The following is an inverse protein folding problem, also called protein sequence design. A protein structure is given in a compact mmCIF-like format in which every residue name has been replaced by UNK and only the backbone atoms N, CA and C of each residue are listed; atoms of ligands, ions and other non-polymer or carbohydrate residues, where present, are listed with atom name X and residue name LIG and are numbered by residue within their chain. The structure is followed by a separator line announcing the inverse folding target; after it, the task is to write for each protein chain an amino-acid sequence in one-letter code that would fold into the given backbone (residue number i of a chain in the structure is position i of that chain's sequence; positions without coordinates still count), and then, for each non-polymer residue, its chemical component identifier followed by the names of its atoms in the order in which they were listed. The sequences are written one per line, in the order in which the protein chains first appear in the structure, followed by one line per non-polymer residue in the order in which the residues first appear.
data_IF_720869524068
#
_entry.id   IF_720869524068
#
_cell.length_a   1.000
_cell.length_b   1.000
_cell.length_c   1.000
_cell.angle_alpha   90.00
_cell.angle_beta   90.00
_cell.angle_gamma   90.00
#
_symmetry.space_group_name_H-M   'P 1'
#
loop_
_entity.id
_entity.type
_entity.pdbx_description
1 polymer ?
#
# COMPACT_ATOMS: atom_id res chain seq x y z
N UNK A 1 -33.35 -22.75 -9.77
CA UNK A 1 -32.07 -23.09 -8.75
C UNK A 1 -31.27 -23.58 -8.78
N UNK A 2 -29.73 -23.72 -8.48
CA UNK A 2 -28.78 -24.82 -8.87
C UNK A 2 -29.03 -25.78 -8.16
N UNK A 3 -28.64 -27.29 -8.68
CA UNK A 3 -29.19 -28.43 -8.01
C UNK A 3 -27.77 -28.45 -6.87
N UNK A 4 -28.19 -28.81 -5.68
CA UNK A 4 -27.36 -29.42 -4.67
C UNK A 4 -25.95 -29.43 -5.01
N UNK A 5 -25.87 -30.23 -5.68
CA UNK A 5 -24.47 -31.15 -6.79
C UNK A 5 -23.71 -29.59 -7.11
N UNK A 6 -24.30 -29.01 -7.88
CA UNK A 6 -23.87 -27.83 -8.57
C UNK A 6 -23.56 -26.33 -7.85
N UNK A 7 -24.04 -26.81 -6.51
CA UNK A 7 -23.65 -25.92 -5.76
C UNK A 7 -22.56 -26.00 -5.04
N UNK A 8 -22.27 -27.57 -4.71
CA UNK A 8 -21.25 -28.46 -3.89
C UNK A 8 -20.27 -28.02 -4.88
N UNK A 9 -19.86 -28.63 -6.16
CA UNK A 9 -19.14 -29.13 -7.28
C UNK A 9 -18.02 -27.41 -7.11
N UNK A 10 -19.03 -26.49 -7.06
CA UNK A 10 -18.73 -25.00 -7.62
C UNK A 10 -18.06 -24.61 -5.86
N UNK A 11 -17.99 -24.89 -4.98
CA UNK A 11 -17.90 -24.62 -3.63
C UNK A 11 -16.36 -25.17 -3.84
N UNK A 12 -16.54 -26.54 -3.83
CA UNK A 12 -15.77 -27.44 -3.80
C UNK A 12 -14.46 -26.99 -5.03
N UNK A 13 -14.53 -26.63 -5.94
CA UNK A 13 -13.73 -26.25 -7.28
C UNK A 13 -13.17 -24.89 -6.34
N UNK A 14 -13.83 -23.78 -5.72
CA UNK A 14 -13.78 -22.44 -4.98
C UNK A 14 -13.05 -22.82 -4.44
N UNK A 15 -12.43 -24.16 -3.37
CA UNK A 15 -12.04 -24.56 -2.38
C UNK A 15 -10.37 -24.99 -3.36
N UNK A 16 -10.50 -25.63 -3.99
CA UNK A 16 -9.18 -26.00 -4.69
C UNK A 16 -8.51 -24.96 -5.74
N UNK A 17 -9.72 -23.99 -6.19
CA UNK A 17 -8.68 -22.56 -6.69
C UNK A 17 -8.14 -21.86 -5.33
N UNK A 18 -8.74 -21.72 -4.20
CA UNK A 18 -7.75 -21.48 -3.05
C UNK A 18 -6.77 -22.30 -2.54
N UNK A 19 -7.13 -23.87 -2.59
CA UNK A 19 -5.65 -24.44 -2.56
C UNK A 19 -4.91 -24.96 -3.66
N UNK A 20 -4.77 -24.91 -5.04
CA UNK A 20 -4.17 -25.04 -6.23
C UNK A 20 -3.46 -23.52 -6.73
N UNK A 21 -3.85 -22.28 -6.19
CA UNK A 21 -2.94 -21.33 -6.40
C UNK A 21 -2.04 -20.80 -5.39
N UNK A 22 -1.98 -21.57 -4.57
CA UNK A 22 -0.50 -21.33 -3.39
C UNK A 22 0.77 -21.36 -3.91
N UNK A 23 0.55 -21.44 -5.43
CA UNK A 23 2.06 -21.23 -6.01
C UNK A 23 2.45 -20.05 -6.48
N UNK A 24 1.67 -18.94 -7.34
CA UNK A 24 1.13 -17.87 -8.12
C UNK A 24 0.42 -16.81 -7.82
N UNK A 25 -0.06 -16.65 -6.57
CA UNK A 25 -0.65 -15.79 -6.69
C UNK A 25 -0.53 -14.97 -5.63
N UNK A 26 -0.25 -13.73 -5.81
CA UNK A 26 0.62 -12.83 -4.19
C UNK A 26 -0.63 -12.70 -3.77
N UNK A 27 -0.47 -12.53 -2.18
CA UNK A 27 -1.12 -12.74 -0.66
C UNK A 27 -2.18 -11.90 -0.33
N UNK A 28 -1.75 -10.79 -1.11
CA UNK A 28 -3.23 -9.51 -0.63
C UNK A 28 -4.09 -9.51 -1.93
N UNK A 29 -3.75 -10.31 -3.24
CA UNK A 29 -4.96 -11.03 -3.78
C UNK A 29 -6.14 -11.97 -3.72
N UNK A 30 -5.38 -12.82 -2.95
CA UNK A 30 -5.90 -13.65 -3.24
C UNK A 30 -7.66 -14.08 -2.54
N UNK A 31 -7.64 -13.49 -1.43
CA UNK A 31 -8.93 -12.99 -0.88
C UNK A 31 -9.79 -12.19 -1.82
N UNK A 32 -9.48 -11.31 -2.23
CA UNK A 32 -9.89 -10.22 -3.62
C UNK A 32 -10.19 -11.18 -4.97
N UNK A 33 -9.51 -11.90 -5.42
CA UNK A 33 -9.63 -12.69 -6.80
C UNK A 33 -10.71 -14.29 -6.41
N UNK A 34 -10.86 -14.35 -5.22
CA UNK A 34 -11.96 -15.43 -4.32
C UNK A 34 -13.48 -14.11 -4.50
N UNK A 35 -13.49 -13.24 -3.57
CA UNK A 35 -14.37 -12.54 -4.01
C UNK A 35 -14.77 -12.25 -5.69
N UNK A 36 -13.85 -11.62 -6.13
CA UNK A 36 -14.50 -11.51 -7.93
C UNK A 36 -15.15 -12.76 -8.60
N UNK A 37 -14.58 -13.71 -8.42
CA UNK A 37 -14.99 -15.00 -8.44
C UNK A 37 -16.39 -15.44 -8.00
N UNK A 38 -16.91 -15.13 -7.16
CA UNK A 38 -18.10 -15.47 -6.09
C UNK A 38 -18.79 -14.33 -6.68
N UNK A 39 -18.16 -13.31 -7.11
CA UNK A 39 -19.20 -12.32 -8.21
C UNK A 39 -19.78 -12.90 -9.52
N UNK A 40 -19.14 -13.77 -9.84
CA UNK A 40 -18.94 -13.79 -11.45
C UNK A 40 -20.02 -15.26 -11.15
N UNK A 41 -20.09 -15.64 -10.51
CA UNK A 41 -20.92 -16.92 -9.79
C UNK A 41 -22.28 -16.52 -9.65
N UNK A 42 -22.50 -14.97 -8.91
CA UNK A 42 -23.59 -14.63 -8.53
C UNK A 42 -24.30 -13.59 -9.70
N UNK A 43 -23.73 -12.94 -10.43
CA UNK A 43 -24.43 -12.92 -11.90
C UNK A 43 -24.26 -14.15 -12.96
N UNK A 44 -23.74 -15.14 -13.33
CA UNK A 44 -24.46 -16.47 -13.77
C UNK A 44 -25.90 -16.50 -13.47
N UNK A 45 -25.87 -16.86 -11.92
CA UNK A 45 -26.95 -17.40 -11.12
C UNK A 45 -28.22 -16.62 -11.27
N UNK A 46 -27.87 -15.16 -11.81
CA UNK A 46 -29.06 -13.91 -12.08
C UNK A 46 -29.74 -14.19 -13.32
N UNK A 47 -28.46 -14.92 -14.03
CA UNK A 47 -29.27 -15.19 -15.74
C UNK A 47 -29.25 -16.66 -15.93
N UNK A 48 -29.20 -17.33 -14.97
CA UNK A 48 -29.73 -18.78 -15.23
C UNK A 48 -28.57 -19.39 -15.72
N UNK A 49 -27.31 -18.85 -15.88
CA UNK A 49 -25.73 -19.37 -16.32
C UNK A 49 -25.53 -20.24 -15.69
N UNK A 50 -25.54 -21.76 -15.92
CA UNK A 50 -25.35 -22.77 -14.50
C UNK A 50 -23.42 -23.56 -15.23
N UNK A 51 -22.80 -23.40 -16.46
CA UNK A 51 -21.64 -23.48 -17.20
C UNK A 51 -21.07 -22.33 -16.82
N UNK A 52 -20.42 -22.06 -15.53
CA UNK A 52 -19.24 -21.63 -14.66
C UNK A 52 -17.72 -21.98 -15.49
N UNK A 53 -17.33 -22.72 -16.08
CA UNK A 53 -16.16 -23.55 -16.46
C UNK A 53 -16.28 -23.62 -18.05
N UNK A 54 -17.21 -22.78 -18.34
CA UNK A 54 -17.14 -22.70 -19.86
C UNK A 54 -17.10 -24.06 -21.08
N UNK A 55 -17.53 -25.00 -20.21
CA UNK A 55 -17.52 -26.48 -20.82
C UNK A 55 -18.52 -26.73 -22.02
N UNK A 56 -19.33 -25.98 -21.55
CA UNK A 56 -20.48 -26.84 -22.58
C UNK A 56 -20.65 -25.12 -23.50
N UNK A 57 -20.21 -23.96 -23.55
CA UNK A 57 -19.98 -22.63 -24.16
C UNK A 57 -19.32 -22.31 -25.29
N UNK A 58 -19.96 -22.11 -26.18
CA UNK A 58 -18.98 -21.60 -27.27
C UNK A 58 -17.57 -20.27 -27.49
N UNK A 59 -16.76 -20.25 -27.91
CA UNK A 59 -16.08 -19.36 -27.71
C UNK A 59 -16.57 -17.48 -27.58
N UNK A 60 -17.71 -17.68 -28.86
CA UNK A 60 -18.19 -16.12 -29.02
C UNK A 60 -19.35 -16.12 -27.74
N UNK A 61 -19.71 -17.40 -27.35
CA UNK A 61 -21.32 -16.58 -26.17
C UNK A 61 -20.37 -16.57 -24.21
N UNK A 62 -19.33 -17.34 -24.65
CA UNK A 62 -18.11 -17.02 -23.69
C UNK A 62 -17.52 -15.24 -23.66
N UNK A 63 -17.49 -15.45 -24.55
CA UNK A 63 -17.09 -14.19 -24.53
C UNK A 63 -17.96 -12.75 -24.83
N UNK A 64 -18.83 -13.14 -24.74
CA UNK A 64 -20.67 -12.47 -25.14
C UNK A 64 -20.81 -12.60 -23.26
N UNK A 65 -20.83 -13.67 -22.61
CA UNK A 65 -21.02 -13.58 -21.08
C UNK A 65 -20.16 -12.53 -20.46
N UNK A 66 -18.35 -12.80 -20.48
CA UNK A 66 -18.09 -12.50 -20.09
C UNK A 66 -18.00 -10.38 -20.21
N UNK A 67 -18.56 -10.38 -21.39
CA UNK A 67 -18.89 -8.98 -21.95
C UNK A 67 -20.11 -8.37 -21.11
N UNK A 68 -21.06 -9.02 -20.82
CA UNK A 68 -22.04 -8.43 -20.20
C UNK A 68 -21.78 -8.84 -18.42
N UNK A 69 -20.84 -9.69 -18.20
CA UNK A 69 -20.57 -9.53 -16.57
C UNK A 69 -19.51 -8.09 -16.51
N UNK A 70 -18.43 -7.81 -17.28
CA UNK A 70 -18.22 -6.91 -17.35
C UNK A 70 -18.92 -5.24 -17.62
N UNK A 71 -19.91 -5.16 -18.02
CA UNK A 71 -20.86 -4.20 -18.26
C UNK A 71 -21.69 -4.10 -16.65
N UNK A 72 -22.16 -5.06 -16.19
CA UNK A 72 -22.87 -5.65 -15.07
C UNK A 72 -21.75 -4.53 -14.04
N UNK A 73 -20.50 -5.27 -14.10
CA UNK A 73 -19.43 -4.75 -12.60
C UNK A 73 -18.89 -3.41 -12.90
N UNK A 74 -18.91 -2.56 -13.94
CA UNK A 74 -18.97 -1.13 -14.81
C UNK A 74 -19.94 -0.68 -13.97
N UNK A 75 -21.61 -0.99 -14.22
CA UNK A 75 -22.57 -0.23 -14.14
C UNK A 75 -22.64 -0.02 -11.68
N UNK A 76 -21.76 -0.62 -11.39
CA UNK A 76 -22.01 -1.01 -9.74
C UNK A 76 -22.80 -2.06 -9.19
N UNK A 77 -23.16 -2.85 -9.93
CA UNK A 77 -24.47 -3.67 -9.62
C UNK A 77 -23.52 -4.67 -8.60
N UNK A 78 -22.59 -5.16 -9.21
CA UNK A 78 -21.81 -5.86 -8.22
C UNK A 78 -21.00 -5.12 -7.20
N UNK A 79 -20.98 -4.18 -7.28
CA UNK A 79 -20.29 -2.99 -6.12
C UNK A 79 -20.64 -3.32 -4.45
N UNK A 80 -19.66 -3.65 -3.57
CA UNK A 80 -20.68 -3.54 -2.38
C UNK A 80 -20.89 -2.24 -2.11
N UNK A 81 -20.81 -1.15 -2.42
CA UNK A 81 -20.93 0.50 -2.46
C UNK A 81 -22.02 0.63 -3.66
N UNK A 82 -22.53 0.08 -4.31
CA UNK A 82 -23.71 0.32 -5.41
C UNK A 82 -23.03 1.11 -6.36
N UNK A 83 -22.07 1.47 -6.33
CA UNK A 83 -21.32 2.76 -7.28
C UNK A 83 -20.47 1.93 -8.33
N UNK A 84 -20.75 2.55 -9.63
CA UNK A 84 -19.81 2.12 -11.18
C UNK A 84 -18.47 2.25 -10.22
N UNK A 85 -17.67 1.22 -10.96
CA UNK A 85 -15.86 0.95 -11.08
C UNK A 85 -15.44 1.73 -11.38
N UNK A 86 -14.13 1.68 -11.90
CA UNK A 86 -12.87 1.48 -13.15
C UNK A 86 -12.39 0.82 -13.50
N UNK A 87 -11.87 0.91 -14.92
CA UNK A 87 -11.71 -0.14 -16.01
C UNK A 87 -10.88 -1.01 -15.20
N UNK A 88 -9.70 -0.41 -14.41
CA UNK A 88 -8.91 -1.90 -13.74
C UNK A 88 -9.55 -2.60 -12.94
N UNK A 89 -10.50 -2.39 -11.83
CA UNK A 89 -11.33 -3.22 -11.11
C UNK A 89 -12.17 -4.21 -12.00
N UNK A 90 -12.76 -3.65 -13.18
CA UNK A 90 -13.73 -4.45 -14.35
C UNK A 90 -12.84 -5.49 -14.89
N UNK A 91 -11.48 -5.08 -15.22
CA UNK A 91 -10.72 -5.90 -15.92
C UNK A 91 -10.11 -7.29 -15.03
N UNK A 92 -10.02 -6.80 -13.36
CA UNK A 92 -10.00 -7.30 -12.81
C UNK A 92 -11.40 -8.60 -12.69
N UNK A 93 -12.02 -8.39 -12.22
CA UNK A 93 -13.27 -8.99 -11.97
C UNK A 93 -13.47 -9.88 -13.14
N UNK A 94 -13.41 -9.71 -14.46
CA UNK A 94 -13.20 -10.21 -15.65
C UNK A 94 -11.89 -11.38 -15.88
N UNK A 95 -10.92 -11.04 -15.61
CA UNK A 95 -9.76 -12.33 -15.34
C UNK A 95 -10.12 -13.11 -14.12
N UNK A 96 -10.80 -12.91 -12.75
CA UNK A 96 -10.94 -13.87 -11.96
C UNK A 96 -12.42 -14.78 -12.70
N UNK A 97 -12.91 -13.98 -13.40
CA UNK A 97 -14.18 -14.65 -13.62
C UNK A 97 -13.26 -15.81 -14.90
N UNK A 98 -12.93 -15.50 -15.90
CA UNK A 98 -11.82 -16.14 -16.73
C UNK A 98 -10.79 -17.39 -16.25
N UNK A 99 -10.66 -17.20 -15.04
CA UNK A 99 -10.09 -18.07 -14.67
C UNK A 99 -10.47 -19.25 -13.95
N UNK A 100 -11.98 -19.50 -14.16
CA UNK A 100 -13.11 -21.09 -14.06
C UNK A 100 -12.44 -21.62 -15.42
N UNK A 101 -12.48 -21.09 -16.49
CA UNK A 101 -11.86 -22.10 -17.34
C UNK A 101 -10.36 -22.49 -17.79
N UNK A 102 -10.05 -21.29 -16.98
CA UNK A 102 -8.80 -21.86 -17.52
C UNK A 102 -8.12 -22.95 -16.33
N UNK A 103 -8.59 -23.00 -15.01
CA UNK A 103 -8.22 -23.86 -14.35
C UNK A 103 -9.10 -25.52 -14.56
N UNK A 104 -9.97 -25.13 -15.69
CA UNK A 104 -10.56 -26.58 -16.30
C UNK A 104 -9.63 -26.99 -17.39
N UNK A 105 -8.56 -26.19 -17.27
CA UNK A 105 -7.54 -26.79 -18.55
C UNK A 105 -8.25 -26.34 -19.84
N UNK A 106 -9.16 -25.55 -19.66
CA UNK A 106 -9.54 -24.84 -20.77
C UNK A 106 -8.91 -23.07 -21.46
N UNK A 107 -9.07 -23.02 -22.62
CA UNK A 107 -8.80 -21.85 -23.45
C UNK A 107 -9.32 -20.20 -22.98
N UNK A 108 -8.68 -19.59 -22.00
CA UNK A 108 -9.10 -18.54 -21.48
C UNK A 108 -9.97 -17.56 -22.53
N UNK A 109 -11.02 -17.45 -22.13
CA UNK A 109 -12.51 -17.01 -23.02
C UNK A 109 -12.44 -15.61 -23.47
N UNK A 110 -11.17 -14.54 -22.39
CA UNK A 110 -11.05 -13.62 -23.14
C UNK A 110 -10.04 -13.24 -24.14
N UNK A 111 -9.71 -14.38 -25.02
CA UNK A 111 -8.46 -13.92 -26.09
C UNK A 111 -9.24 -14.77 -27.54
N UNK A 112 -9.19 -14.36 -28.46
CA UNK A 112 -8.66 -15.50 -29.54
C UNK A 112 -8.07 -16.40 -29.95
N UNK A 113 -8.44 -17.82 -30.27
CA UNK A 113 -8.31 -18.65 -30.83
C UNK A 113 -7.95 -19.30 -32.39
N UNK A 114 -7.11 -19.79 -33.26
CA UNK A 114 -7.50 -20.15 -34.16
C UNK A 114 -7.85 -21.96 -34.37
N UNK A 115 -8.13 -22.62 -35.41
CA UNK A 115 -8.58 -23.68 -35.42
C UNK A 115 -7.54 -24.62 -34.74
N UNK A 116 -6.15 -24.38 -34.44
CA UNK A 116 -5.86 -25.57 -33.95
C UNK A 116 -5.09 -24.70 -32.46
N UNK A 117 -5.72 -24.07 -31.79
CA UNK A 117 -5.56 -23.66 -30.59
C UNK A 117 -4.43 -22.59 -29.93
N UNK A 118 -3.67 -21.93 -31.37
CA UNK A 118 -3.14 -21.28 -31.02
C UNK A 118 -3.74 -19.75 -30.81
N UNK A 119 -3.14 -18.90 -29.62
CA UNK A 119 -3.76 -17.77 -29.56
C UNK A 119 -3.43 -16.64 -30.49
N UNK A 120 -4.68 -16.16 -31.07
CA UNK A 120 -4.54 -14.69 -32.41
C UNK A 120 -4.33 -13.67 -31.59
N UNK A 121 -2.90 -13.33 -31.83
CA UNK A 121 -2.59 -12.19 -31.38
C UNK A 121 -2.55 -11.92 -29.80
N UNK A 122 -2.24 -10.40 -29.37
CA UNK A 122 -1.81 -10.26 -27.91
C UNK A 122 -3.14 -9.56 -27.27
N UNK A 123 -4.37 -9.71 -28.27
CA UNK A 123 -5.75 -8.81 -27.94
C UNK A 123 -6.70 -9.52 -27.15
N UNK A 124 -7.41 -8.81 -26.65
CA UNK A 124 -8.35 -9.28 -26.21
C UNK A 124 -9.57 -9.83 -27.34
N UNK A 125 -10.59 -10.38 -26.93
CA UNK A 125 -11.96 -10.89 -27.84
C UNK A 125 -12.34 -9.70 -28.09
N UNK A 126 -12.85 -9.43 -29.74
CA UNK A 126 -13.70 -7.55 -30.10
C UNK A 126 -14.89 -7.15 -28.81
N UNK A 127 -15.56 -7.80 -28.56
CA UNK A 127 -16.57 -7.27 -27.48
C UNK A 127 -15.91 -6.47 -26.00
N UNK A 128 -14.73 -7.42 -25.99
CA UNK A 128 -14.04 -7.07 -24.43
C UNK A 128 -13.27 -5.91 -24.79
N UNK A 129 -12.73 -5.78 -25.96
CA UNK A 129 -12.14 -4.73 -25.99
C UNK A 129 -12.49 -3.36 -26.28
N UNK A 130 -14.02 -3.58 -27.30
CA UNK A 130 -14.77 -2.47 -27.80
C UNK A 130 -14.90 -2.12 -26.56
N UNK A 131 -15.58 -2.86 -25.11
CA UNK A 131 -15.92 -1.94 -24.29
C UNK A 131 -14.76 -1.73 -23.17
N UNK A 132 -13.65 -2.27 -23.16
CA UNK A 132 -12.85 -1.73 -22.62
C UNK A 132 -11.95 -0.15 -23.03
N UNK A 133 -12.02 -0.10 -24.49
CA UNK A 133 -11.86 1.02 -24.84
C UNK A 133 -12.66 2.24 -25.22
N UNK A 134 -13.98 1.93 -24.78
CA UNK A 134 -14.96 2.37 -24.51
C UNK A 134 -15.10 2.83 -23.39
N UNK A 135 -14.81 2.26 -21.98
CA UNK A 135 -14.68 2.51 -20.43
C UNK A 135 -13.20 3.40 -20.28
N UNK A 136 -12.11 3.33 -21.42
CA UNK A 136 -10.92 3.85 -21.16
C UNK A 136 -11.16 5.35 -21.51
N UNK A 137 -12.16 5.88 -22.54
CA UNK A 137 -11.92 6.86 -23.10
C UNK A 137 -13.42 8.21 -21.89
N UNK A 138 -14.12 7.19 -21.35
CA UNK A 138 -14.91 7.66 -19.90
C UNK A 138 -14.06 7.96 -19.14
N UNK A 139 -12.66 7.69 -18.59
CA UNK A 139 -12.10 7.05 -17.57
C UNK A 139 -11.91 9.30 -17.15
N UNK A 140 -12.24 9.10 -15.84
CA UNK A 140 -11.83 10.58 -15.43
C UNK A 140 -10.48 10.19 -14.85
N UNK A 141 -9.39 11.13 -14.96
CA UNK A 141 -8.16 11.39 -14.90
C UNK A 141 -7.91 11.13 -13.69
N UNK A 142 -7.18 9.90 -12.75
CA UNK A 142 -6.54 9.31 -11.63
C UNK A 142 -6.39 10.80 -11.14
N UNK A 143 -7.06 11.42 -10.15
CA UNK A 143 -6.25 12.28 -8.93
C UNK A 143 -5.28 11.67 -8.79
N UNK A 144 -4.32 12.56 -8.82
CA UNK A 144 -2.86 11.81 -8.18
C UNK A 144 -2.68 12.70 -6.63
N UNK A 145 -2.37 12.37 -6.00
CA UNK A 145 -2.41 12.96 -4.60
C UNK A 145 -1.52 14.13 -4.38
N UNK A 146 -1.64 15.11 -3.92
CA UNK A 146 -0.83 16.20 -4.08
C UNK A 146 -0.18 16.20 -3.00
N UNK A 147 1.66 16.50 -2.86
CA UNK A 147 2.73 16.39 -1.89
C UNK A 147 1.94 17.28 -0.57
N UNK A 148 2.61 16.74 0.57
CA UNK A 148 1.90 17.77 1.79
C UNK A 148 3.01 18.75 1.72
N UNK A 149 2.34 20.24 1.89
CA UNK A 149 2.76 21.41 2.27
C UNK A 149 3.77 21.00 3.95
N UNK A 150 4.76 21.38 3.74
CA UNK A 150 6.00 21.97 5.12
C UNK A 150 4.85 22.15 6.26
N UNK A 151 3.98 23.55 5.95
CA UNK A 151 3.10 24.35 6.85
C UNK A 151 1.59 23.08 7.34
N UNK A 152 1.50 22.25 6.79
CA UNK A 152 0.27 21.56 7.03
C UNK A 152 1.22 20.41 7.95
N UNK A 153 2.51 19.86 7.96
CA UNK A 153 3.05 19.09 8.80
C UNK A 153 3.30 20.09 10.06
N UNK A 154 3.74 21.24 10.34
CA UNK A 154 3.88 21.98 11.30
C UNK A 154 2.46 22.53 12.10
N UNK A 155 1.34 22.32 11.14
CA UNK A 155 0.18 22.73 12.33
C UNK A 155 -0.21 21.29 12.72
N UNK A 156 0.33 19.73 12.06
CA UNK A 156 -0.02 18.81 12.98
C UNK A 156 0.56 18.65 14.32
N UNK A 157 1.95 19.21 14.25
CA UNK A 157 2.86 19.36 15.09
C UNK A 157 2.22 20.45 16.33
N UNK A 158 2.03 21.53 16.01
CA UNK A 158 1.06 22.40 17.03
C UNK A 158 0.42 21.78 17.75
N UNK A 159 -0.97 20.80 17.11
CA UNK A 159 -1.98 20.24 17.41
C UNK A 159 -1.74 19.19 18.14
N UNK A 160 -1.08 18.70 18.13
CA UNK A 160 -0.34 17.50 18.84
C UNK A 160 0.55 17.47 20.22
N UNK A 161 1.44 19.10 20.13
CA UNK A 161 1.76 19.09 21.06
C UNK A 161 1.25 20.01 22.05
N UNK A 162 0.07 20.58 21.85
CA UNK A 162 -0.99 20.46 22.48
C UNK A 162 -2.26 19.98 23.37
N UNK A 163 -1.76 18.66 22.93
CA UNK A 163 -2.44 17.45 23.18
C UNK A 163 -2.28 16.59 23.99
N UNK A 164 -2.64 15.64 24.99
CA UNK A 164 -2.26 14.62 25.91
C UNK A 164 -1.69 13.46 25.22
N UNK A 165 -0.25 13.13 25.94
CA UNK A 165 0.97 12.73 25.21
C UNK A 165 0.35 11.14 24.08
N UNK A 166 -0.47 10.43 24.90
CA UNK A 166 -0.96 9.54 24.38
C UNK A 166 -1.92 9.82 23.78
N UNK A 167 -2.20 10.82 23.35
CA UNK A 167 -3.92 10.95 22.34
C UNK A 167 -3.62 10.45 20.51
N UNK A 168 -4.37 10.42 20.06
CA UNK A 168 -4.75 10.02 18.64
C UNK A 168 -3.86 11.41 17.97
N UNK A 169 -4.00 12.72 18.11
CA UNK A 169 -3.19 13.53 17.62
C UNK A 169 -2.10 13.34 17.54
N UNK A 170 -0.82 13.17 18.56
CA UNK A 170 0.11 13.02 19.04
C UNK A 170 1.26 11.58 18.06
N UNK A 171 -0.54 10.14 18.00
CA UNK A 171 0.05 9.29 17.15
C UNK A 171 0.13 9.39 15.82
N UNK A 172 -0.89 10.14 15.32
CA UNK A 172 -0.90 11.02 13.49
C UNK A 172 0.35 11.51 13.48
N UNK A 173 0.82 12.78 14.11
CA UNK A 173 1.83 13.50 14.04
C UNK A 173 2.79 12.43 13.72
N UNK A 174 3.42 11.78 14.44
CA UNK A 174 4.63 10.78 14.50
C UNK A 174 4.35 10.05 13.40
N UNK A 175 3.14 8.94 12.97
CA UNK A 175 3.16 8.91 11.87
C UNK A 175 3.33 9.25 10.60
N UNK A 176 2.99 10.57 10.48
CA UNK A 176 3.28 11.60 9.31
C UNK A 176 4.83 12.07 8.73
N UNK A 177 5.53 12.50 10.42
CA UNK A 177 6.48 12.41 10.78
C UNK A 177 7.82 11.53 9.99
N UNK A 178 7.00 10.26 10.24
CA UNK A 178 8.54 8.95 10.11
C UNK A 178 7.67 8.61 8.74
N UNK A 179 7.05 8.84 8.29
CA UNK A 179 6.15 8.56 6.81
C UNK A 179 7.28 9.35 5.55
N UNK A 180 7.45 10.79 6.53
CA UNK A 180 7.91 11.62 5.68
C UNK A 180 9.72 11.42 5.13
N UNK A 181 10.46 10.37 6.08
CA UNK A 181 11.72 9.83 5.67
C UNK A 181 11.39 8.26 5.48
N UNK A 182 10.57 7.79 5.28
CA UNK A 182 10.67 6.46 5.26
C UNK A 182 10.10 6.06 3.70
N UNK A 183 8.98 7.28 3.34
CA UNK A 183 8.22 7.01 2.38
C UNK A 183 7.22 5.94 2.48
N UNK A 184 6.97 5.58 3.79
CA UNK A 184 6.11 4.23 4.00
C UNK A 184 4.58 4.14 3.40
N UNK A 185 4.03 3.62 2.92
CA UNK A 185 2.95 3.19 2.54
C UNK A 185 2.02 3.17 3.66
N UNK A 186 0.85 3.17 3.98
CA UNK A 186 -0.42 3.59 4.62
C UNK A 186 -0.14 2.26 5.51
N UNK A 187 -0.15 1.26 4.73
CA UNK A 187 -0.88 -0.29 5.56
C UNK A 187 0.56 -0.36 6.35
N UNK A 188 1.65 0.06 6.52
CA UNK A 188 2.66 -0.05 7.19
C UNK A 188 2.73 0.65 8.80
N UNK A 189 2.24 1.70 8.48
CA UNK A 189 2.30 2.45 10.02
C UNK A 189 0.62 2.60 10.43
N UNK A 190 -0.58 2.07 9.38
CA UNK A 190 -1.75 2.01 9.80
C UNK A 190 -2.57 0.77 10.14
N UNK A 191 -3.33 0.16 11.06
CA UNK A 191 -3.12 -1.35 11.27
C UNK A 191 -4.62 -1.52 10.75
N UNK A 192 -4.68 -1.50 9.47
CA UNK A 192 -5.68 -2.26 8.62
C UNK A 192 -6.16 -3.35 9.17
N UNK A 193 -7.58 -3.64 9.23
CA UNK A 193 -7.87 -5.20 9.23
C UNK A 193 -8.33 -5.70 8.21
N UNK A 194 -8.00 -7.26 8.06
CA UNK A 194 -8.51 -8.17 6.84
C UNK A 194 -9.60 -8.76 6.72
N UNK A 195 -9.80 -8.75 8.59
CA UNK A 195 -10.57 -10.14 8.55
C UNK A 195 -11.84 -9.20 9.53
N UNK A 196 -13.37 -9.30 10.13
CA UNK A 196 -14.12 -9.02 10.64
C UNK A 196 -13.49 -9.05 12.41
N UNK A 197 -13.23 -9.82 12.67
CA UNK A 197 -12.87 -10.57 13.84
C UNK A 197 -11.19 -10.06 14.37
N UNK A 198 -10.35 -9.46 13.06
CA UNK A 198 -9.08 -9.23 13.92
C UNK A 198 -8.91 -7.74 14.28
N UNK A 199 -7.81 -7.33 15.49
CA UNK A 199 -8.21 -5.84 15.94
C UNK A 199 -7.10 -5.27 15.30
N UNK A 200 -6.37 -6.38 14.56
CA UNK A 200 -5.46 -5.73 13.18
C UNK A 200 -4.69 -6.51 12.00
N UNK A 201 -4.38 -5.53 10.89
CA UNK A 201 -3.97 -6.87 9.54
C UNK A 201 -3.20 -7.55 10.19
N UNK A 202 -2.71 -8.34 9.97
CA UNK A 202 -2.16 -9.83 10.07
C UNK A 202 -0.84 -9.95 8.72
N UNK A 203 0.08 -10.74 9.01
CA UNK A 203 0.59 -10.71 7.79
C UNK A 203 0.24 -12.83 7.25
N UNK A 204 -0.43 -12.67 5.84
CA UNK A 204 -0.89 -14.29 5.63
C UNK A 204 -0.37 -15.35 5.71
N UNK A 205 -0.51 -16.40 6.42
CA UNK A 205 0.37 -17.38 6.66
C UNK A 205 0.54 -18.25 5.52
N UNK A 206 0.43 -17.34 3.91
CA UNK A 206 0.96 -18.42 2.88
C UNK A 206 2.25 -17.36 2.61
N UNK A 207 2.34 -16.64 3.01
CA UNK A 207 3.49 -15.82 2.83
C UNK A 207 4.66 -16.23 2.81
N UNK A 208 5.82 -16.65 2.27
CA UNK A 208 6.92 -17.79 1.71
C UNK A 208 8.13 -18.05 3.15
N UNK A 209 7.49 -16.83 4.28
CA UNK A 209 8.56 -16.81 5.49
C UNK A 209 7.22 -17.53 6.57
N UNK A 210 7.99 -18.60 7.14
CA UNK A 210 6.92 -18.70 8.36
C UNK A 210 7.42 -17.72 9.53
N UNK A 211 8.62 -17.01 9.46
CA UNK A 211 8.79 -16.37 10.70
C UNK A 211 8.05 -15.35 11.00
N UNK A 212 7.33 -14.55 10.41
CA UNK A 212 6.20 -13.57 10.25
C UNK A 212 4.77 -14.03 10.55
N UNK A 213 4.16 -15.10 10.27
CA UNK A 213 3.43 -15.50 9.78
C UNK A 213 2.31 -14.60 11.25
N UNK A 214 1.38 -14.45 11.40
CA UNK A 214 0.67 -14.11 12.24
C UNK A 214 0.96 -13.09 12.54
N UNK A 215 2.44 -12.28 12.55
CA UNK A 215 2.08 -11.08 12.54
C UNK A 215 1.52 -9.62 12.08
N UNK A 216 1.82 -8.30 12.88
CA UNK A 216 0.78 -7.01 12.13
C UNK A 216 1.43 -6.95 11.02
N UNK A 217 0.85 -6.53 9.62
CA UNK A 217 1.48 -5.48 8.60
C UNK A 217 1.85 -4.72 9.38
N UNK A 218 1.58 -3.50 9.90
CA UNK A 218 1.91 -2.30 10.46
C UNK A 218 3.26 -2.52 11.44
N UNK A 219 3.86 -1.61 11.56
CA UNK A 219 5.43 -1.73 12.25
C UNK A 219 4.75 -1.95 13.43
N UNK A 220 5.76 -2.73 14.47
CA UNK A 220 5.94 -3.14 15.54
C UNK A 220 7.43 -2.55 16.38
N UNK A 221 7.64 -2.86 17.77
CA UNK A 221 8.36 -2.50 18.79
C UNK A 221 9.91 -2.89 18.52
N UNK A 222 9.81 -3.95 17.64
CA UNK A 222 11.12 -4.80 17.52
C UNK A 222 11.65 -4.34 15.92
N UNK A 223 10.45 -4.13 15.40
CA UNK A 223 10.92 -3.12 13.93
C UNK A 223 11.53 -1.93 13.82
N UNK A 224 12.35 -0.98 15.39
CA UNK A 224 12.71 -0.30 15.64
C UNK A 224 14.25 -0.78 16.44
N UNK A 225 15.35 0.08 15.93
CA UNK A 225 16.31 -0.46 16.69
C UNK A 225 17.12 0.97 16.51
N UNK A 226 17.76 0.97 18.08
CA UNK A 226 18.74 2.61 18.19
C UNK A 226 19.93 2.37 18.04
N UNK A 227 21.07 3.00 17.75
CA UNK A 227 22.00 2.93 17.31
C UNK A 227 23.13 4.32 17.66
N UNK A 228 24.12 3.76 19.01
CA UNK A 228 24.83 5.17 18.56
C UNK A 228 25.75 5.50 17.49
N UNK A 229 26.99 6.37 17.44
CA UNK A 229 27.68 6.94 16.85
C UNK A 229 28.46 6.10 15.97
N UNK A 230 28.73 4.14 16.92
CA UNK A 230 29.69 3.51 16.55
C UNK A 230 29.03 2.29 15.85
N UNK A 231 27.23 2.68 15.66
CA UNK A 231 26.78 1.69 15.63
C UNK A 231 26.46 1.02 15.85
N UNK A 232 26.61 0.80 17.38
CA UNK A 232 26.02 -0.64 18.58
C UNK A 232 24.78 -0.05 18.84
N UNK A 233 23.85 -0.92 19.30
CA UNK A 233 22.85 -1.10 19.23
C UNK A 233 22.44 -0.97 20.97
N UNK A 234 21.33 0.36 21.11
CA UNK A 234 21.21 0.82 22.26
C UNK A 234 19.55 0.33 22.64
N UNK A 235 19.46 -0.15 23.78
CA UNK A 235 17.83 -0.28 24.42
C UNK A 235 17.30 1.19 24.42
N UNK A 236 15.96 0.96 24.14
CA UNK A 236 15.02 2.24 24.51
C UNK A 236 15.24 2.88 25.31
N UNK A 237 15.06 2.50 26.16
CA UNK A 237 15.18 3.33 27.92
C UNK A 237 16.18 4.40 27.85
N UNK A 238 17.55 4.08 26.92
CA UNK A 238 18.94 5.00 27.07
C UNK A 238 18.75 5.52 25.35
N UNK A 239 17.51 5.39 24.81
CA UNK A 239 17.86 5.70 23.33
C UNK A 239 17.91 7.61 23.76
N UNK A 240 17.18 8.15 24.42
CA UNK A 240 16.76 9.54 24.50
C UNK A 240 18.12 10.59 24.71
N UNK A 241 19.27 9.97 25.22
CA UNK A 241 20.30 10.38 25.67
C UNK A 241 21.02 9.95 24.87
N UNK A 242 21.29 8.62 24.09
CA UNK A 242 22.88 8.20 23.90
C UNK A 242 22.30 7.78 22.13
N UNK A 243 21.08 7.98 21.68
CA UNK A 243 20.99 7.55 19.85
C UNK A 243 21.29 8.72 19.40
N UNK A 244 21.90 8.39 18.16
CA UNK A 244 22.84 9.05 17.44
C UNK A 244 21.76 8.91 16.28
N UNK A 245 21.53 7.45 15.59
CA UNK A 245 20.69 6.75 14.69
C UNK A 245 19.43 5.57 14.62
N UNK A 246 18.48 5.83 13.98
CA UNK A 246 17.22 4.80 14.19
C UNK A 246 17.50 4.05 13.02
N UNK A 247 17.40 2.43 13.01
CA UNK A 247 17.25 1.72 12.06
C UNK A 247 15.98 1.17 11.72
N UNK A 248 15.26 1.06 10.96
CA UNK A 248 13.54 0.72 10.88
C UNK A 248 13.63 -0.36 9.79
N UNK A 249 13.27 -1.71 10.41
CA UNK A 249 13.40 -3.04 9.63
C UNK A 249 11.45 -2.93 8.64
N UNK A 250 11.46 -2.81 7.36
CA UNK A 250 10.49 -3.07 6.57
C UNK A 250 10.34 -4.56 6.60
N UNK A 251 8.97 -5.88 7.00
CA UNK A 251 8.52 -6.89 6.98
C UNK A 251 7.86 -7.09 6.00
N UNK A 252 7.04 -6.36 5.46
CA UNK A 252 6.10 -6.71 4.43
C UNK A 252 6.32 -5.90 3.09
N UNK A 253 6.68 -6.69 1.96
CA UNK A 253 6.37 -5.42 0.53
C UNK A 253 5.20 -5.90 0.00
N UNK A 254 4.73 -4.82 -0.96
CA UNK A 254 3.67 -5.36 -1.74
C UNK A 254 3.84 -6.19 -2.64
N UNK A 255 5.00 -5.92 -3.19
CA UNK A 255 5.39 -7.50 -4.26
C UNK A 255 5.35 -8.57 -3.65
N UNK A 256 4.76 -8.98 -2.37
CA UNK A 256 4.32 -10.53 -1.93
C UNK A 256 6.17 -11.08 -1.41
N UNK A 257 6.92 -10.23 -1.87
CA UNK A 257 8.15 -10.91 -0.71
C UNK A 257 8.28 -10.44 0.20
N UNK A 258 8.53 -11.14 0.88
CA UNK A 258 9.31 -10.43 2.61
C UNK A 258 10.74 -10.33 2.63
N UNK A 259 11.10 -9.11 1.47
CA UNK A 259 12.75 -8.38 1.71
C UNK A 259 12.60 -7.87 2.93
N UNK A 260 13.35 -8.21 3.85
CA UNK A 260 13.48 -7.68 4.73
C UNK A 260 14.58 -6.21 4.70
N UNK A 261 14.11 -5.25 4.27
CA UNK A 261 14.41 -4.11 3.83
C UNK A 261 15.00 -3.32 5.79
N UNK A 262 16.36 -3.00 5.59
CA UNK A 262 16.10 -2.13 7.06
C UNK A 262 16.68 -0.66 6.29
N UNK A 263 16.95 0.73 6.50
CA UNK A 263 16.85 1.67 6.55
C UNK A 263 17.23 2.28 7.87
N UNK A 264 18.47 2.87 7.74
CA UNK A 264 19.01 3.99 8.83
C UNK A 264 19.12 5.61 8.53
N UNK A 265 18.64 5.92 9.72
CA UNK A 265 17.83 7.10 9.54
C UNK A 265 19.10 8.32 10.58
N UNK A 266 19.65 8.93 10.30
CA UNK A 266 20.90 9.96 11.27
C UNK A 266 19.45 10.91 12.04
N UNK A 267 20.40 10.93 13.62
CA UNK A 267 19.77 11.98 13.96
C UNK A 267 19.78 13.45 13.79
N UNK A 268 18.73 14.46 13.02
CA UNK A 268 18.60 15.63 12.90
C UNK A 268 18.96 16.41 14.32
N UNK A 269 20.44 17.15 14.37
CA UNK A 269 20.51 18.21 15.04
C UNK A 269 19.31 18.91 15.48
N UNK A 270 19.02 19.57 16.71
CA UNK A 270 17.86 20.52 17.52
C UNK A 270 18.85 21.77 17.10
N UNK A 271 18.50 22.05 16.08
CA UNK A 271 18.25 23.56 15.81
C UNK A 271 17.41 24.55 16.39
N UNK A 272 17.12 25.76 16.88
CA UNK A 272 16.23 26.31 17.62
C UNK A 272 15.57 26.84 16.65
N UNK A 273 15.21 26.36 15.20
CA UNK A 273 14.35 26.38 13.75
C UNK A 273 13.27 25.63 13.94
N UNK A 274 12.13 25.97 13.14
CA UNK A 274 10.52 25.23 13.28
C UNK A 274 10.89 23.95 13.16
N UNK A 275 12.25 23.47 12.13
CA UNK A 275 12.19 22.27 11.93
C UNK A 275 12.64 20.98 12.58
N UNK A 276 12.88 21.21 13.87
CA UNK A 276 14.18 20.32 14.84
C UNK A 276 12.90 19.51 14.92
N UNK A 277 11.36 19.43 15.32
CA UNK A 277 10.65 18.67 15.53
C UNK A 277 10.84 17.23 13.72
N UNK A 278 11.32 17.42 12.76
CA UNK A 278 11.19 16.60 11.94
C UNK A 278 12.68 15.38 12.20
N UNK A 279 12.55 15.08 13.44
CA UNK A 279 13.62 13.82 13.41
C UNK A 279 13.40 12.83 13.77
N UNK A 280 13.72 11.76 12.83
CA UNK A 280 13.13 10.63 12.72
C UNK A 280 13.54 9.42 14.38
N UNK A 281 14.84 9.72 14.28
CA UNK A 281 15.32 9.28 15.75
C UNK A 281 14.42 9.59 17.49
N UNK A 282 13.73 11.08 17.25
CA UNK A 282 13.24 11.13 18.54
C UNK A 282 11.72 11.09 18.01
N UNK A 283 11.63 10.96 16.61
CA UNK A 283 9.88 10.37 16.27
C UNK A 283 10.14 9.13 16.92
N UNK A 284 10.77 8.27 16.61
CA UNK A 284 10.80 6.87 17.29
C UNK A 284 10.95 6.45 18.33
N UNK A 285 11.34 7.25 19.28
CA UNK A 285 12.10 7.55 20.70
C UNK A 285 10.28 7.80 21.46
N UNK A 286 9.54 8.67 20.77
CA UNK A 286 8.31 9.17 21.07
C UNK A 286 6.84 8.59 20.79
N UNK A 287 7.52 7.35 19.28
CA UNK A 287 6.51 6.27 19.38
C UNK A 287 6.82 5.46 19.92
N UNK A 288 7.84 4.94 20.51
CA UNK A 288 8.14 3.68 21.51
C UNK A 288 7.48 3.97 23.15
N UNK A 289 7.82 5.07 23.26
CA UNK A 289 7.43 5.89 25.02
C UNK A 289 5.81 5.96 24.92
N UNK A 290 5.04 6.24 23.81
CA UNK A 290 3.56 6.09 23.64
C UNK A 290 3.72 4.58 24.27
N UNK A 291 4.09 3.93 23.00
CA UNK A 291 3.70 2.69 22.66
C UNK A 291 3.85 1.46 24.00
N UNK A 292 4.85 1.60 24.40
CA UNK A 292 5.39 1.12 25.87
C UNK A 292 4.62 1.43 27.01
N UNK A 293 3.76 2.92 26.91
CA UNK A 293 2.75 2.86 27.90
C UNK A 293 1.61 2.37 27.79
N UNK A 294 1.40 2.04 26.66
CA UNK A 294 -0.28 1.18 26.26
C UNK A 294 -0.12 -0.06 26.08
N UNK A 295 0.73 -0.44 26.11
CA UNK A 295 1.30 -2.34 25.60
C UNK A 295 2.48 -2.46 26.12
N UNK A 296 2.59 -3.51 26.41
CA UNK A 296 4.23 -4.72 26.30
C UNK A 296 3.94 -5.64 25.42
N UNK A 297 3.26 -5.98 24.55
CA UNK A 297 2.72 -7.16 23.70
C UNK A 297 3.74 -6.96 22.30
N UNK A 298 4.77 -7.41 22.09
CA UNK A 298 5.92 -6.68 21.01
C UNK A 298 4.82 -7.00 19.72
N UNK A 299 3.81 -7.42 19.56
CA UNK A 299 3.41 -7.99 18.62
C UNK A 299 2.11 -6.99 18.26
N UNK A 300 2.16 -5.85 19.03
CA UNK A 300 1.15 -4.83 19.16
C UNK A 300 1.54 -3.66 17.91
N UNK A 301 0.70 -3.51 17.14
CA UNK A 301 1.79 -1.96 16.10
C UNK A 301 1.89 -1.12 17.07
N UNK A 302 2.88 -0.53 16.77
CA UNK A 302 3.08 0.88 17.91
C UNK A 302 2.59 2.13 17.68
N UNK A 303 1.92 2.04 16.20
CA UNK A 303 0.71 3.41 16.24
C UNK A 303 -0.49 2.86 16.73
N UNK A 304 -0.27 2.88 18.18
CA UNK A 304 -1.41 3.01 18.76
C UNK A 304 -1.54 4.41 19.63
N UNK A 305 -2.71 4.62 20.25
CA UNK A 305 -2.97 5.27 21.10
C UNK A 305 -4.51 5.09 22.36
N UNK A 306 -4.53 6.04 23.09
CA UNK A 306 -5.98 6.19 24.55
C UNK A 306 -6.48 7.08 24.26
N UNK A 307 -7.55 7.02 24.42
CA UNK A 307 -8.31 8.75 24.72
C UNK A 307 -7.63 8.59 25.96
N UNK A 308 -8.51 7.67 26.73
CA UNK A 308 -7.80 7.96 28.49
C UNK A 308 -6.74 7.03 28.99
N UNK A 309 -6.43 6.98 29.89
CA UNK A 309 -5.57 6.00 30.54
C UNK A 309 -6.47 4.52 31.02
N UNK A 310 -8.01 4.42 31.48
CA UNK A 310 -9.03 3.11 31.14
C UNK A 310 -9.77 3.07 29.90
N UNK A 311 -9.45 3.49 28.60
CA UNK A 311 -9.86 3.32 27.47
C UNK A 311 -9.39 1.94 26.76
N UNK A 312 -9.72 1.21 26.39
CA UNK A 312 -9.28 0.06 25.43
C UNK A 312 -8.03 1.43 24.37
N UNK A 313 -6.78 0.53 24.09
CA UNK A 313 -6.16 0.75 22.96
C UNK A 313 -6.99 0.66 21.51
N UNK A 314 -6.41 1.67 20.51
CA UNK A 314 -6.60 2.04 19.09
C UNK A 314 -5.89 1.92 18.25
N UNK A 315 -5.92 1.60 17.60
CA UNK A 315 -5.25 1.81 16.68
C UNK A 315 -5.15 2.90 15.11
N UNK A 316 -4.22 3.40 14.83
CA UNK A 316 -3.98 4.14 13.82
C UNK A 316 -4.83 4.27 12.38
N UNK A 317 -5.55 4.20 11.81
CA UNK A 317 -6.49 4.12 9.97
C UNK A 317 -5.79 4.70 9.69
N UNK A 318 -5.89 4.75 8.17
CA UNK A 318 -5.52 5.60 6.86
C UNK A 318 -6.72 7.14 6.86
N UNK A 319 -7.79 6.65 7.28
CA UNK A 319 -9.08 7.28 7.30
C UNK A 319 -8.73 8.78 8.10
N UNK A 320 -8.42 7.88 9.27
CA UNK A 320 -7.98 9.18 10.56
C UNK A 320 -6.72 9.82 10.24
N UNK A 321 -5.94 9.51 9.87
CA UNK A 321 -4.45 10.31 8.91
C UNK A 321 -5.19 11.36 7.82
N UNK A 322 -5.83 10.93 7.40
CA UNK A 322 -6.47 11.35 5.69
C UNK A 322 -7.63 12.79 6.07
N UNK A 323 -8.27 12.39 7.56
CA UNK A 323 -9.37 13.57 7.63
C UNK A 323 -8.57 14.49 8.58
N UNK A 324 -7.31 13.94 9.48
CA UNK A 324 -5.85 14.76 9.90
C UNK A 324 -5.61 16.14 9.36
N UNK A 325 -5.32 15.16 8.20
CA UNK A 325 -4.34 16.23 6.88
C UNK A 325 -5.73 16.71 6.24
N UNK A 326 -6.39 16.39 6.41
CA UNK A 326 -7.83 17.40 5.21
C UNK A 326 -8.43 18.35 6.36
N UNK A 327 -8.08 18.10 7.45
CA UNK A 327 -8.56 19.26 8.60
C UNK A 327 -7.33 20.37 9.25
N UNK A 328 -6.33 20.12 8.87
CA UNK A 328 -5.05 20.25 8.62
C UNK A 328 -5.17 21.61 7.78
N UNK A 329 -4.90 21.38 6.72
CA UNK A 329 -5.37 21.68 5.20
C UNK A 329 -6.37 22.92 5.02
N UNK A 330 -7.52 23.00 6.07
CA UNK A 330 -8.76 23.65 5.61
C UNK A 330 -8.39 24.99 7.18
N UNK A 331 -7.94 24.11 7.84
CA UNK A 331 -7.59 25.46 8.76
C UNK A 331 -6.26 26.41 8.51
N UNK A 332 -5.58 26.08 7.67
CA UNK A 332 -4.78 26.78 7.12
C UNK A 332 -4.80 27.29 5.91
N UNK A 333 -5.45 27.13 5.27
CA UNK A 333 -6.00 27.90 3.40
C UNK A 333 -7.47 28.01 4.12
N UNK A 334 -8.49 28.95 4.44
CA UNK A 334 -9.76 28.77 4.85
C UNK A 334 -10.32 29.69 3.38
N UNK A 335 -9.77 29.78 2.90
CA UNK A 335 -10.43 30.44 1.20
C UNK A 335 -10.13 29.01 0.47
N UNK A 336 -11.53 28.75 0.09
CA UNK A 336 -12.10 27.67 -0.82
C UNK A 336 -11.33 28.05 -2.22
N UNK A 337 -10.61 29.14 -3.01
CA UNK A 337 -10.12 29.20 -3.93
C UNK A 337 -8.58 28.80 -4.16
N UNK A 338 -8.28 28.71 -2.79
CA UNK A 338 -7.01 27.93 -2.68
C UNK A 338 -6.30 26.46 -3.09
N UNK A 339 -5.32 26.66 -3.80
CA UNK A 339 -4.90 25.29 -4.78
C UNK A 339 -5.18 24.27 -3.75
N UNK A 340 -4.96 24.02 -2.50
CA UNK A 340 -4.47 23.09 -1.32
C UNK A 340 -6.38 22.80 -1.37
N UNK A 341 -6.94 23.97 -0.86
CA UNK A 341 -8.53 23.71 -0.64
C UNK A 341 -9.71 23.18 -2.01
N UNK A 342 -9.39 23.82 -3.33
CA UNK A 342 -9.86 23.07 -4.04
C UNK A 342 -9.35 21.63 -5.11
N UNK A 343 -8.56 20.80 -4.22
CA UNK A 343 -8.12 19.38 -4.49
C UNK A 343 -7.79 19.04 -2.85
N UNK A 344 -8.43 19.11 -2.01
CA UNK A 344 -8.58 18.40 -0.55
C UNK A 344 -8.67 17.38 -0.95
N UNK A 345 -9.15 16.86 -1.89
CA UNK A 345 -9.86 15.39 -1.97
C UNK A 345 -8.17 14.43 -2.60
N UNK A 346 -7.66 15.23 -2.95
CA UNK A 346 -6.39 14.77 -3.05
C UNK A 346 -4.93 14.69 -2.08
N UNK A 347 -5.79 15.66 -1.14
CA UNK A 347 -4.72 15.34 -0.06
C UNK A 347 -5.28 13.83 1.07
N UNK A 348 -4.57 13.47 1.09
CA UNK A 348 -4.42 11.69 1.54
C UNK A 348 -3.28 10.68 2.26
N UNK A 349 -3.23 9.64 2.43
CA UNK A 349 -2.21 9.30 3.34
C UNK A 349 -0.98 8.81 2.47
N UNK A 350 -1.23 8.72 0.99
CA UNK A 350 -0.16 8.64 -0.29
C UNK A 350 0.54 9.86 -0.58
N UNK A 351 0.02 11.50 0.04
CA UNK A 351 0.68 12.55 0.07
C UNK A 351 1.85 12.42 1.02
N UNK A 352 1.74 11.79 2.26
CA UNK A 352 2.92 11.65 2.66
C UNK A 352 4.61 11.26 1.65
N UNK A 353 3.71 10.23 1.07
CA UNK A 353 5.10 9.24 0.34
C UNK A 353 5.39 10.19 -0.36
N UNK A 354 4.52 10.73 -1.71
CA UNK A 354 5.02 11.90 -2.59
C UNK A 354 5.87 13.08 -2.02
N UNK A 355 5.69 13.66 -0.66
CA UNK A 355 6.37 14.68 0.48
C UNK A 355 7.85 13.93 0.23
N UNK A 356 7.84 12.65 0.56
CA UNK A 356 9.48 12.13 1.04
C UNK A 356 10.00 11.88 -0.45
N UNK A 357 9.30 11.83 -1.27
CA UNK A 357 10.23 11.73 -2.25
C UNK A 357 10.39 13.04 -3.00
N UNK A 358 9.75 13.89 -2.87
CA UNK A 358 10.01 15.33 -3.62
C UNK A 358 11.08 15.84 -2.71
N UNK A 359 11.31 15.86 -1.30
CA UNK A 359 12.11 16.44 -0.09
C UNK A 359 13.67 15.56 -0.27
N UNK A 360 13.38 14.13 -0.78
CA UNK A 360 14.66 13.47 -1.45
C UNK A 360 15.04 13.88 -2.34
N UNK A 361 14.56 14.13 -3.33
CA UNK A 361 15.34 14.98 -4.71
C UNK A 361 15.36 15.99 -4.46
N UNK A 362 14.62 16.98 -4.19
CA UNK A 362 15.13 18.53 -3.50
C UNK A 362 16.63 18.35 -2.91
N UNK A 363 16.95 17.41 -1.48
CA UNK A 363 17.89 16.87 -1.34
C UNK A 363 19.12 17.33 -2.04
N UNK A 364 18.96 16.82 -3.47
CA UNK A 364 20.08 16.50 -4.09
C UNK A 364 20.12 14.72 -4.18
N UNK A 365 19.84 14.05 -3.51
CA UNK A 365 19.86 12.71 -4.03
C UNK A 365 19.87 11.92 -4.98
N UNK A 366 21.09 11.11 -4.96
CA UNK A 366 20.94 10.24 -6.38
C UNK A 366 19.77 9.17 -6.41
N UNK A 367 19.31 9.02 -8.09
CA UNK A 367 18.40 8.10 -7.93
C UNK A 367 18.41 7.47 -7.09
N UNK A 368 19.24 6.44 -7.14
CA UNK A 368 19.22 4.87 -6.59
C UNK A 368 19.44 4.94 -5.14
N UNK A 369 19.69 5.82 -5.01
CA UNK A 369 19.66 6.66 -3.08
C UNK A 369 18.11 6.58 -2.72
N UNK A 370 17.44 7.54 -3.46
CA UNK A 370 16.08 7.74 -3.74
C UNK A 370 15.17 6.38 -3.87
N UNK A 371 15.50 5.51 -4.70
CA UNK A 371 14.88 3.95 -5.40
C UNK A 371 15.31 3.25 -3.92
N UNK A 372 16.41 3.39 -2.81
CA UNK A 372 17.12 2.56 -2.03
C UNK A 372 16.10 3.34 -1.04
N UNK A 373 15.83 3.98 -0.41
CA UNK A 373 15.66 4.74 0.44
C UNK A 373 14.35 4.41 0.65
N UNK A 374 13.25 4.97 -0.40
CA UNK A 374 11.30 4.50 -0.52
C UNK A 374 11.68 3.22 -0.91
N UNK A 375 12.43 2.08 -1.06
CA UNK A 375 12.11 0.67 -1.25
C UNK A 375 11.03 0.83 -2.90
N UNK A 376 11.30 1.67 -3.78
CA UNK A 376 11.06 1.81 -4.95
C UNK A 376 11.98 0.58 -6.24
N UNK A 377 11.53 -0.23 -6.45
CA UNK A 377 12.08 -1.60 -7.89
C UNK A 377 12.14 -0.97 -9.27
N UNK A 378 11.45 0.28 -8.96
CA UNK A 378 11.69 1.05 -10.65
C UNK A 378 11.99 2.37 -10.08
N UNK A 379 11.74 3.21 -11.79
CA UNK A 379 11.76 5.22 -11.58
C UNK A 379 10.45 5.24 -11.67
N UNK A 380 9.48 4.50 -11.55
CA UNK A 380 8.18 5.04 -10.97
C UNK A 380 8.04 6.32 -10.29
N UNK A 381 9.16 6.54 -9.04
CA UNK A 381 8.84 7.61 -8.71
C UNK A 381 9.21 9.05 -9.26
N UNK A 382 9.38 8.88 -10.36
CA UNK A 382 9.65 10.29 -11.36
C UNK A 382 8.71 10.75 -11.85
N UNK A 383 7.13 9.70 -11.73
CA UNK A 383 6.05 10.12 -12.14
C UNK A 383 5.87 11.62 -10.85
N UNK A 384 6.34 11.76 -9.74
CA UNK A 384 6.15 12.75 -8.70
C UNK A 384 6.75 13.72 -8.79
N UNK A 385 7.43 13.94 -9.46
CA UNK A 385 8.36 15.14 -10.00
C UNK A 385 7.94 15.77 -10.64
N UNK A 386 6.81 15.82 -11.71
CA UNK A 386 6.52 16.52 -12.73
C UNK A 386 5.82 17.72 -12.47
N UNK A 387 5.50 18.09 -11.16
CA UNK A 387 4.24 19.17 -11.25
C UNK A 387 4.51 19.53 -9.77
N UNK A 388 5.77 19.65 -8.93
CA UNK A 388 5.67 20.26 -7.76
C UNK A 388 7.02 20.99 -6.75
N UNK A 389 8.07 21.54 -7.75
CA UNK A 389 9.59 21.59 -6.85
C UNK A 389 9.28 22.40 -6.28
N UNK A 390 8.60 23.34 -6.68
CA UNK A 390 8.61 24.71 -5.71
C UNK A 390 7.94 24.51 -4.09
N UNK A 391 7.17 23.39 -3.87
CA UNK A 391 6.82 23.21 -2.75
C UNK A 391 7.46 23.31 -1.91
N UNK A 392 8.82 22.62 -1.44
CA UNK A 392 10.20 21.58 -1.25
C UNK A 392 11.06 23.56 -0.44
N UNK A 393 10.94 23.50 0.74
CA UNK A 393 11.69 24.76 1.50
C UNK A 393 13.24 24.55 1.99
N UNK A 394 14.40 25.61 1.04
CA UNK A 394 15.64 24.88 1.84
C UNK A 394 15.98 24.68 3.13
N UNK A 395 14.91 24.74 4.15
CA UNK A 395 14.98 24.49 5.22
C UNK A 395 14.59 22.61 5.70
N UNK A 396 13.75 22.46 4.58
CA UNK A 396 13.05 20.77 4.56
C UNK A 396 14.64 20.46 3.65
N UNK A 397 14.83 20.54 2.85
CA UNK A 397 16.59 19.73 2.11
C UNK A 397 17.63 19.90 3.03
N UNK A 398 17.45 21.03 4.40
CA UNK A 398 18.87 20.94 5.23
C UNK A 398 18.18 19.30 5.97
N UNK A 399 16.94 19.61 6.73
CA UNK A 399 16.60 18.12 7.53
C UNK A 399 17.33 17.23 6.88
N UNK A 400 16.39 17.00 5.46
CA UNK A 400 16.76 15.55 4.99
C UNK A 400 18.09 15.35 4.91
N UNK A 401 18.91 16.41 4.27
CA UNK A 401 20.60 16.21 4.38
C UNK A 401 20.89 15.87 5.61
N UNK A 402 20.48 16.30 6.70
CA UNK A 402 20.91 15.67 7.89
C UNK A 402 21.20 14.43 8.36
N UNK A 403 19.55 14.20 7.48
CA UNK A 403 19.53 12.75 7.97
C UNK A 403 19.66 11.72 7.18
N UNK A 404 19.83 12.26 5.99
CA UNK A 404 20.43 10.38 5.28
C UNK A 404 22.21 11.08 4.93
N UNK A 405 23.00 12.07 4.60
CA UNK A 405 24.27 12.69 4.17
C UNK A 405 25.30 11.69 4.62
N UNK A 406 25.00 10.83 5.76
CA UNK A 406 26.33 10.27 6.52
C UNK A 406 26.45 9.27 6.05
N UNK A 407 25.85 8.53 4.69
CA UNK A 407 25.88 7.09 4.56
C UNK A 407 26.43 7.43 2.90
N UNK A 408 27.26 8.56 2.64
CA UNK A 408 28.05 8.82 1.22
C UNK A 408 29.31 8.22 1.77
N UNK A 409 29.27 8.22 2.86
CA UNK A 409 31.25 7.50 3.35
C UNK A 409 31.06 6.56 4.16
N UNK A 410 30.41 5.68 4.57
CA UNK A 410 30.47 4.24 5.02
C UNK A 410 29.95 3.24 3.40
N UNK A 411 31.22 3.62 2.86
CA UNK A 411 30.92 2.04 1.55
C UNK A 411 30.04 0.78 2.22
N UNK A 412 29.56 0.35 0.62
CA UNK A 412 29.55 -1.27 0.29
C UNK A 412 28.97 -1.92 1.72
N UNK A 413 27.62 -1.88 2.25
CA UNK A 413 27.24 -3.50 2.20
C UNK A 413 27.58 -4.57 1.75
N UNK A 414 28.57 -5.35 1.69
CA UNK A 414 28.77 -6.60 0.68
C UNK A 414 27.68 -7.45 0.88
N UNK A 415 26.30 -7.28 1.38
CA UNK A 415 25.14 -8.27 1.29
C UNK A 415 23.97 -7.91 -0.10
N UNK A 416 24.61 -7.23 -1.26
CA UNK A 416 23.57 -7.61 -2.57
C UNK A 416 23.50 -8.70 -2.72
N UNK A 417 22.17 -9.24 -2.41
CA UNK A 417 22.25 -10.95 -3.16
C UNK A 417 21.94 -10.92 -4.57
N UNK A 418 22.61 -11.67 -5.25
CA UNK A 418 22.99 -12.16 -6.35
C UNK A 418 21.79 -11.94 -7.38
N UNK A 419 22.13 -10.64 -8.30
CA UNK A 419 21.40 -10.47 -9.20
C UNK A 419 21.01 -11.81 -9.90
N UNK A 420 19.47 -12.26 -9.92
CA UNK A 420 19.35 -13.59 -10.73
C UNK A 420 19.49 -12.89 -12.11
N UNK A 421 20.29 -13.00 -12.70
CA UNK A 421 20.25 -13.25 -14.05
C UNK A 421 19.02 -13.41 -14.81
N UNK A 422 18.27 -11.99 -15.33
CA UNK A 422 16.95 -12.01 -16.28
C UNK A 422 17.85 -12.91 -17.54
N UNK A 423 17.41 -14.18 -17.52
CA UNK A 423 17.62 -14.28 -19.39
C UNK A 423 16.73 -13.37 -19.88
N UNK A 424 17.77 -12.85 -20.54
CA UNK A 424 16.86 -12.16 -21.95
C UNK A 424 16.93 -12.85 -22.78
N UNK A 425 15.98 -13.84 -23.70
CA UNK A 425 15.31 -14.75 -24.27
C UNK A 425 15.13 -13.71 -25.19
N UNK A 426 16.48 -13.38 -26.16
CA UNK A 426 16.36 -12.70 -27.51
C UNK A 426 16.03 -13.89 -28.60
N UNK A 427 14.59 -13.90 -28.42
CA UNK A 427 13.65 -14.64 -29.23
C UNK A 427 13.88 -13.87 -30.78
N UNK A 428 14.13 -14.91 -31.35
CA UNK A 428 14.03 -14.54 -33.10
C UNK A 428 12.88 -14.63 -33.73
#
# INVERSE_FOLDING_TARGET
MLSSAATAYCDDKLLSLAEADTGAVRTGNESTAVHQALKFKTFCAHIDHTDLSFSHTTQNDAASLLTAFAIAVSTGEFSASGKPVGLKSVKNHVLAAASFATNASRKDPRYRYDQFGNKIGNGYVPSLNLFYNSMNKWKKKSSKALPLNPTIISHLVSIATLSKPFSEACCIRDAVILGCFTGSRCGEYCAGKHHPGDEFGKVPANVLTTEFEGWPIAFTASDITFLDASLHVIPYPLAQSAASMVRIRFRYDKGGGCNFSERTFHKVPSSNDFHSFLCPVATCIRILFRWSSISNDPLVPVFCWRPTPKSHRRFLTAIKVTAALRKATIALYPDESHFYRINLSDVRTHSIRVYACLALCAANLDDHVIEYKLRWASKAWKVYLRENWSQISDQTVAVFNAAFVTEQLSSVDSHTPPLLDEDVDDGN
#
